data_IF_352987342704
#
_entry.id   IF_352987342704
#
_cell.length_a   1.000
_cell.length_b   1.000
_cell.length_c   1.000
_cell.angle_alpha   90.00
_cell.angle_beta   90.00
_cell.angle_gamma   90.00
#
_symmetry.space_group_name_H-M   'P 1'
#
loop_
_entity.id
_entity.type
_entity.pdbx_description
1 polymer ?
#
# COMPACT_ATOMS: atom_id res chain seq x y z
N UNK A 1 20.87 -21.61 7.98
CA UNK A 1 19.45 -21.28 8.38
C UNK A 1 18.81 -21.45 6.93
N UNK A 2 18.69 -20.95 5.58
CA UNK A 2 17.28 -21.08 4.57
C UNK A 2 17.57 -22.39 4.35
N UNK A 3 18.64 -22.89 4.38
CA UNK A 3 18.72 -24.61 3.84
C UNK A 3 17.53 -25.49 4.94
N UNK A 4 18.05 -24.81 6.35
CA UNK A 4 17.42 -25.50 7.51
C UNK A 4 15.64 -25.38 7.54
N UNK A 5 15.29 -24.21 7.06
CA UNK A 5 13.81 -23.68 6.90
C UNK A 5 13.59 -24.30 5.49
N UNK A 6 14.46 -24.53 4.19
CA UNK A 6 13.77 -25.16 3.17
C UNK A 6 13.68 -26.55 3.76
N UNK A 7 14.40 -27.75 4.09
CA UNK A 7 14.13 -28.89 4.67
C UNK A 7 13.16 -29.26 5.59
N UNK A 8 12.85 -28.45 6.46
CA UNK A 8 11.51 -28.40 7.07
C UNK A 8 10.20 -27.77 6.48
N UNK A 9 10.30 -26.67 5.80
CA UNK A 9 8.65 -26.18 5.69
C UNK A 9 8.81 -26.26 4.11
N UNK A 10 9.98 -26.77 3.19
CA UNK A 10 9.34 -26.21 1.77
C UNK A 10 8.30 -27.14 1.26
N UNK A 11 7.51 -26.91 0.22
CA UNK A 11 6.40 -27.88 -0.29
C UNK A 11 5.08 -28.24 0.50
N UNK A 12 5.57 -28.19 2.31
CA UNK A 12 4.30 -28.52 3.20
C UNK A 12 3.47 -27.18 3.75
N UNK A 13 2.07 -27.27 3.30
CA UNK A 13 0.62 -27.12 3.82
C UNK A 13 0.96 -27.03 5.25
N UNK A 14 0.71 -25.96 6.18
CA UNK A 14 0.93 -25.84 7.33
C UNK A 14 0.23 -24.76 8.04
N UNK A 15 -0.89 -25.06 8.90
CA UNK A 15 -1.33 -23.97 9.94
C UNK A 15 -0.52 -23.12 10.29
N UNK A 16 -1.62 -21.75 11.20
CA UNK A 16 -0.56 -21.41 11.77
C UNK A 16 0.42 -21.64 13.62
N UNK A 17 -0.22 -22.75 14.12
CA UNK A 17 0.26 -23.19 15.63
C UNK A 17 1.49 -24.24 14.46
N UNK A 18 1.32 -25.04 13.50
CA UNK A 18 2.57 -25.45 12.98
C UNK A 18 3.57 -25.02 12.45
N UNK A 19 3.72 -23.59 11.95
CA UNK A 19 4.70 -22.86 11.47
C UNK A 19 5.46 -22.35 12.93
N UNK A 20 4.45 -21.66 13.74
CA UNK A 20 5.15 -21.33 15.50
C UNK A 20 5.89 -22.50 15.68
N UNK A 21 5.77 -23.70 16.02
CA UNK A 21 6.57 -24.55 16.66
C UNK A 21 7.85 -24.84 15.77
N UNK A 22 7.75 -25.09 14.08
CA UNK A 22 8.92 -25.16 13.92
C UNK A 22 9.87 -23.79 13.88
N UNK A 23 9.30 -22.74 13.72
CA UNK A 23 10.08 -21.49 14.01
C UNK A 23 10.94 -21.66 15.22
N UNK A 24 10.04 -21.62 16.62
CA UNK A 24 10.53 -22.23 17.50
C UNK A 24 12.12 -23.40 17.87
N UNK A 25 11.80 -23.92 16.69
CA UNK A 25 12.52 -25.28 16.52
C UNK A 25 14.07 -24.58 16.26
N UNK A 26 13.66 -23.97 15.01
CA UNK A 26 14.38 -23.27 14.13
C UNK A 26 15.49 -21.88 14.86
N UNK A 27 14.69 -21.28 16.22
CA UNK A 27 15.48 -20.50 16.98
C UNK A 27 15.03 -20.80 18.47
N UNK A 28 15.51 -21.87 18.96
CA UNK A 28 15.44 -22.34 20.45
C UNK A 28 15.41 -21.68 21.43
N UNK A 29 16.29 -20.02 21.35
CA UNK A 29 16.68 -19.42 21.93
C UNK A 29 15.32 -17.86 22.03
N UNK A 30 14.83 -17.58 23.52
CA UNK A 30 13.88 -16.64 23.63
C UNK A 30 14.54 -15.75 23.23
N UNK A 31 13.08 -14.67 22.18
CA UNK A 31 13.95 -13.43 21.82
C UNK A 31 14.69 -13.19 20.67
N UNK A 32 15.12 -14.25 20.51
CA UNK A 32 16.55 -14.65 19.35
C UNK A 32 15.77 -14.35 17.76
N UNK A 33 16.25 -14.06 17.05
CA UNK A 33 15.51 -14.27 15.35
C UNK A 33 14.51 -13.35 15.13
N UNK A 34 13.99 -12.42 16.25
CA UNK A 34 12.87 -11.24 15.55
C UNK A 34 11.89 -11.14 14.31
N UNK A 35 13.26 -10.91 13.93
CA UNK A 35 13.12 -10.30 12.21
C UNK A 35 13.23 -11.88 11.42
N UNK A 36 13.63 -12.38 11.48
CA UNK A 36 13.61 -13.97 10.81
C UNK A 36 12.25 -14.50 10.92
N UNK A 37 12.19 -14.34 12.44
CA UNK A 37 10.83 -15.33 12.46
C UNK A 37 9.10 -14.46 11.69
N UNK A 38 9.42 -13.29 11.67
CA UNK A 38 8.45 -12.23 11.32
C UNK A 38 8.49 -12.39 9.47
N UNK A 39 9.54 -12.50 9.32
CA UNK A 39 9.63 -13.13 7.66
C UNK A 39 9.57 -14.08 7.07
N UNK A 40 9.98 -15.50 8.00
CA UNK A 40 9.32 -16.45 7.88
C UNK A 40 7.48 -16.57 7.51
N UNK A 41 7.19 -16.38 8.72
CA UNK A 41 5.89 -16.37 8.75
C UNK A 41 5.07 -15.42 7.34
N UNK A 42 5.68 -14.05 6.70
CA UNK A 42 5.71 -13.31 5.67
C UNK A 42 5.52 -14.55 4.63
N UNK A 43 6.77 -14.62 4.65
CA UNK A 43 6.84 -15.61 3.46
C UNK A 43 6.24 -17.09 3.20
N UNK A 44 5.67 -17.24 4.44
CA UNK A 44 4.94 -18.94 4.65
C UNK A 44 3.51 -18.02 3.71
N UNK A 45 3.22 -17.15 4.51
CA UNK A 45 1.78 -16.48 4.36
C UNK A 45 1.49 -16.47 2.97
N UNK A 46 2.39 -15.37 2.34
CA UNK A 46 2.39 -14.60 0.64
C UNK A 46 2.53 -16.23 -0.24
N UNK A 47 3.17 -16.92 0.14
CA UNK A 47 3.69 -18.24 -0.76
C UNK A 47 2.17 -19.12 -1.02
N UNK A 48 1.51 -19.32 0.40
CA UNK A 48 0.34 -20.12 0.55
C UNK A 48 -0.62 -19.04 -0.32
N UNK A 49 -0.75 -18.03 0.14
CA UNK A 49 -1.61 -16.85 -0.74
C UNK A 49 -1.73 -17.11 -2.42
N UNK A 50 -0.44 -16.97 -3.16
CA UNK A 50 -0.20 -17.56 -4.16
C UNK A 50 -0.29 -18.63 -5.07
N UNK A 51 -0.53 -19.86 -3.92
CA UNK A 51 -0.65 -21.10 -4.40
C UNK A 51 -2.21 -22.00 -3.98
N UNK A 52 -2.88 -21.72 -3.14
CA UNK A 52 -3.98 -22.30 -3.30
C UNK A 52 -4.63 -21.36 -3.98
N UNK A 53 -5.71 -22.12 -4.25
CA UNK A 53 -6.72 -21.77 -5.69
C UNK A 53 -8.33 -21.17 -5.06
N UNK A 54 -8.73 -21.26 -3.73
CA UNK A 54 -9.77 -20.82 -3.31
C UNK A 54 -10.23 -19.22 -3.39
N UNK A 55 -9.15 -18.38 -3.68
CA UNK A 55 -9.36 -17.19 -3.54
C UNK A 55 -8.73 -16.74 -4.59
N UNK A 56 -9.41 -16.01 -5.91
CA UNK A 56 -7.93 -15.22 -6.90
C UNK A 56 -6.92 -14.66 -6.43
N UNK A 57 -5.65 -14.43 -7.03
CA UNK A 57 -4.63 -13.89 -6.37
C UNK A 57 -4.86 -12.68 -7.18
N UNK A 58 -4.79 -11.29 -6.71
CA UNK A 58 -5.28 -10.28 -7.21
C UNK A 58 -4.52 -9.75 -8.26
N UNK A 59 -4.43 -9.27 -9.12
CA UNK A 59 -3.47 -9.12 -10.14
C UNK A 59 -3.12 -7.80 -10.42
N UNK A 60 -3.42 -6.75 -10.20
CA UNK A 60 -2.85 -5.64 -9.20
C UNK A 60 -3.59 -5.03 -8.14
N UNK A 61 -2.81 -4.24 -8.13
CA UNK A 61 -2.93 -2.59 -6.37
C UNK A 61 -2.22 -1.85 -6.62
N UNK A 62 -3.04 -0.77 -6.32
CA UNK A 62 -2.58 0.15 -5.41
C UNK A 62 -2.60 0.35 -3.94
N UNK A 63 -1.00 1.03 -3.84
CA UNK A 63 -0.78 0.94 -2.71
C UNK A 63 0.15 2.72 -2.39
N UNK A 64 0.39 2.50 -1.01
CA UNK A 64 1.39 3.77 -0.42
C UNK A 64 2.67 3.12 -1.00
N UNK A 65 3.25 2.15 -1.22
CA UNK A 65 4.31 1.54 -1.06
C UNK A 65 4.94 1.02 0.19
N UNK A 66 3.92 0.70 1.06
CA UNK A 66 4.31 -0.16 2.38
C UNK A 66 5.41 -1.00 1.73
N UNK A 67 5.96 -1.80 2.79
CA UNK A 67 7.17 -2.78 2.93
C UNK A 67 5.98 -4.12 2.90
N UNK A 68 4.84 -4.01 3.50
CA UNK A 68 3.63 -5.22 3.71
C UNK A 68 3.14 -5.53 2.38
N UNK A 69 3.05 -4.64 1.51
CA UNK A 69 2.37 -5.01 0.15
C UNK A 69 3.18 -5.29 -1.07
N UNK A 70 4.55 -6.07 -0.47
CA UNK A 70 5.29 -6.82 -1.55
C UNK A 70 5.68 -8.07 -1.70
N UNK A 71 4.91 -8.05 -3.20
CA UNK A 71 4.73 -9.96 -3.50
C UNK A 71 3.51 -10.21 -2.54
N UNK A 72 2.56 -9.10 -2.89
CA UNK A 72 1.23 -9.34 -2.76
C UNK A 72 0.43 -9.41 -3.93
N UNK A 73 0.81 -8.84 -5.26
CA UNK A 73 0.43 -8.65 -6.58
C UNK A 73 1.67 -8.45 -7.26
N UNK A 74 1.69 -9.35 -8.75
CA UNK A 74 2.60 -9.23 -9.57
C UNK A 74 2.67 -7.36 -10.12
N UNK A 75 1.48 -6.96 -10.33
CA UNK A 75 1.39 -5.55 -10.77
C UNK A 75 0.82 -4.42 -10.21
N UNK A 76 1.98 -4.07 -9.01
CA UNK A 76 2.03 -3.12 -7.37
C UNK A 76 1.83 -1.53 -8.14
N UNK A 77 0.58 -1.49 -7.94
CA UNK A 77 0.72 0.43 -8.92
C UNK A 77 1.04 1.37 -7.53
N UNK A 78 1.45 2.20 -7.92
CA UNK A 78 1.33 3.30 -6.37
C UNK A 78 0.79 4.96 -6.33
N UNK A 79 -0.02 5.14 -4.90
CA UNK A 79 -0.80 6.03 -5.05
C UNK A 79 -0.15 7.31 -4.96
N UNK A 80 -0.60 8.17 -6.41
CA UNK A 80 -0.20 9.46 -6.56
C UNK A 80 -0.28 10.59 -5.60
N UNK A 81 -1.38 10.57 -4.56
CA UNK A 81 -1.43 11.77 -3.60
C UNK A 81 -0.15 11.08 -2.77
N UNK A 82 0.03 10.15 -2.03
CA UNK A 82 1.18 9.99 -1.91
C UNK A 82 2.87 10.35 -2.40
N UNK A 83 2.71 9.98 -3.62
CA UNK A 83 3.78 10.54 -4.18
C UNK A 83 4.11 11.98 -4.51
N UNK A 84 2.46 13.01 -4.54
CA UNK A 84 2.75 13.97 -4.45
C UNK A 84 2.86 14.82 -3.43
N UNK A 85 2.30 14.19 -2.22
CA UNK A 85 2.92 14.30 -0.87
C UNK A 85 4.46 14.79 -0.48
N UNK A 86 5.34 14.03 -1.32
CA UNK A 86 6.79 13.69 -1.11
C UNK A 86 7.02 15.38 -1.50
N UNK A 87 6.56 15.80 -2.66
CA UNK A 87 6.95 17.18 -2.95
C UNK A 87 6.58 18.12 -2.34
N UNK A 88 5.56 18.25 -1.62
CA UNK A 88 4.82 19.14 -0.73
C UNK A 88 5.50 19.39 0.85
N UNK A 89 6.62 18.05 0.88
CA UNK A 89 7.20 18.12 1.83
C UNK A 89 8.55 19.21 2.21
N UNK A 90 9.10 19.60 0.78
CA UNK A 90 9.89 20.42 0.87
C UNK A 90 10.11 21.33 1.21
N UNK A 91 10.31 21.93 1.83
CA UNK A 91 10.28 23.28 2.45
C UNK A 91 11.19 24.34 2.39
N UNK A 92 11.47 24.89 1.12
CA UNK A 92 12.92 25.46 0.68
C UNK A 92 12.42 27.04 1.42
N UNK A 93 13.58 27.74 2.00
CA UNK A 93 13.20 29.36 2.07
C UNK A 93 13.90 30.11 1.56
N UNK A 94 14.56 29.78 0.57
CA UNK A 94 14.86 30.78 -0.47
C UNK A 94 13.92 30.84 -1.48
N UNK A 95 13.15 32.17 -1.82
CA UNK A 95 12.15 32.25 -2.46
C UNK A 95 11.98 31.77 -4.13
N UNK A 96 13.43 31.74 -4.73
CA UNK A 96 13.49 30.96 -6.06
C UNK A 96 13.38 29.20 -6.21
N UNK A 97 13.45 29.06 -4.94
CA UNK A 97 12.97 27.38 -4.85
C UNK A 97 11.62 27.37 -4.56
N UNK A 98 11.33 28.18 -3.61
CA UNK A 98 9.80 27.89 -3.61
C UNK A 98 9.20 27.88 -4.72
N UNK A 99 9.44 28.71 -5.47
CA UNK A 99 8.85 29.04 -7.11
C UNK A 99 9.06 27.72 -8.35
N UNK A 100 10.67 27.25 -7.99
CA UNK A 100 10.38 26.01 -8.28
C UNK A 100 9.83 24.62 -8.34
N UNK A 101 9.31 24.75 -6.75
CA UNK A 101 8.46 23.79 -5.99
C UNK A 101 6.90 23.81 -6.59
N UNK A 102 7.12 24.86 -6.58
CA UNK A 102 5.56 25.30 -7.09
C UNK A 102 4.67 25.17 -8.06
N UNK A 103 6.02 25.64 -9.43
CA UNK A 103 5.76 25.30 -10.72
C UNK A 103 5.96 23.61 -10.82
N UNK A 104 6.36 23.05 -10.57
CA UNK A 104 6.71 21.56 -10.76
C UNK A 104 5.44 21.27 -9.85
N UNK A 105 4.87 21.30 -8.85
CA UNK A 105 3.50 20.86 -8.11
C UNK A 105 2.60 21.54 -9.48
N UNK A 106 2.49 22.60 -10.04
CA UNK A 106 1.40 23.06 -10.72
C UNK A 106 1.59 21.89 -12.01
N UNK A 107 2.08 21.25 -12.44
CA UNK A 107 2.61 20.49 -14.05
C UNK A 107 2.76 19.12 -13.18
N UNK A 108 2.87 18.90 -11.73
CA UNK A 108 2.65 17.38 -11.26
C UNK A 108 0.45 17.25 -10.95
N UNK A 109 0.14 17.84 -10.94
CA UNK A 109 -1.44 18.46 -11.01
C UNK A 109 -1.69 18.11 -11.97
N UNK A 110 -2.16 18.76 -12.93
CA UNK A 110 -1.81 18.88 -14.12
C UNK A 110 -1.87 17.59 -14.56
N UNK A 111 -0.87 16.69 -14.66
CA UNK A 111 -0.79 15.84 -15.25
C UNK A 111 -2.01 14.63 -14.21
N UNK A 112 -2.27 15.08 -12.95
CA UNK A 112 -2.59 14.26 -12.25
C UNK A 112 -4.36 14.45 -12.41
N UNK A 113 -4.72 15.39 -13.12
CA UNK A 113 -5.87 15.60 -13.67
C UNK A 113 -6.34 15.21 -15.14
N UNK A 114 -4.93 15.07 -15.70
CA UNK A 114 -5.38 14.75 -16.98
C UNK A 114 -5.40 12.77 -16.88
N UNK A 115 -4.73 11.96 -15.69
CA UNK A 115 -4.65 10.55 -15.85
C UNK A 115 -6.34 10.44 -15.02
N UNK A 116 -7.17 11.56 -14.64
CA UNK A 116 -8.41 11.61 -14.36
C UNK A 116 -9.23 11.36 -15.01
N UNK A 117 -9.26 12.32 -16.22
CA UNK A 117 -9.97 12.09 -17.52
C UNK A 117 -9.49 11.17 -18.71
N UNK A 118 -8.60 10.93 -18.48
CA UNK A 118 -8.10 9.41 -19.15
C UNK A 118 -8.60 8.42 -18.70
N UNK A 119 -8.89 7.92 -17.06
CA UNK A 119 -10.36 6.60 -16.73
C UNK A 119 -11.59 7.28 -17.22
N UNK A 120 -11.98 8.62 -17.69
CA UNK A 120 -13.18 8.53 -17.95
C UNK A 120 -13.53 8.17 -18.96
N UNK A 121 -12.65 8.20 -20.30
CA UNK A 121 -12.97 7.73 -21.66
C UNK A 121 -11.50 6.86 -21.65
N UNK A 122 -10.66 5.96 -21.81
CA UNK A 122 -9.59 5.40 -22.03
C UNK A 122 -9.37 5.68 -23.22
N UNK A 123 -8.15 5.54 -24.30
CA UNK A 123 -7.90 5.20 -25.13
C UNK A 123 -6.75 5.02 -25.72
N UNK A 124 -5.96 4.01 -26.39
CA UNK A 124 -4.66 3.88 -26.64
C UNK A 124 -3.86 5.47 -26.92
N UNK A 125 -4.36 5.94 -27.49
CA UNK A 125 -3.58 7.58 -27.78
C UNK A 125 -3.06 8.31 -27.13
N UNK A 126 -4.71 8.43 -25.99
CA UNK A 126 -4.53 9.21 -24.53
C UNK A 126 -3.61 8.57 -23.93
N UNK A 127 -3.61 7.13 -23.75
CA UNK A 127 -2.12 6.22 -23.03
C UNK A 127 -1.10 6.60 -23.42
N UNK A 128 -0.47 6.89 -24.67
CA UNK A 128 0.53 7.21 -25.29
C UNK A 128 1.46 8.70 -25.29
N UNK A 129 0.46 9.20 -25.14
CA UNK A 129 0.35 10.81 -25.05
C UNK A 129 0.88 10.64 -23.43
N UNK A 130 0.07 10.40 -22.59
CA UNK A 130 0.48 10.10 -21.10
C UNK A 130 1.71 9.82 -21.02
N UNK A 131 2.23 8.92 -21.49
CA UNK A 131 3.24 8.14 -21.01
C UNK A 131 4.22 8.90 -21.51
N UNK A 132 4.14 9.56 -22.82
CA UNK A 132 5.23 10.87 -23.20
C UNK A 132 5.28 11.81 -22.19
N UNK A 133 4.34 12.46 -22.00
CA UNK A 133 3.88 13.56 -20.99
C UNK A 133 4.65 13.29 -19.50
N UNK A 134 4.64 11.92 -18.88
CA UNK A 134 5.12 11.55 -18.03
C UNK A 134 6.63 11.78 -18.38
N UNK A 135 7.04 11.38 -19.06
CA UNK A 135 8.81 11.47 -19.39
C UNK A 135 9.32 13.04 -19.44
N UNK A 136 8.50 13.67 -19.91
CA UNK A 136 8.55 15.32 -20.09
C UNK A 136 8.44 16.14 -18.67
N UNK A 137 7.95 15.75 -17.86
CA UNK A 137 7.62 16.22 -16.66
C UNK A 137 8.57 15.69 -15.61
N UNK A 138 8.67 14.28 -15.94
CA UNK A 138 9.83 13.61 -14.52
C UNK A 138 11.60 14.19 -15.02
N UNK A 139 11.22 14.47 -16.36
CA UNK A 139 13.14 14.33 -16.64
C UNK A 139 13.51 15.83 -16.29
N UNK A 140 12.29 16.90 -16.21
CA UNK A 140 12.95 18.49 -15.70
C UNK A 140 13.80 18.52 -14.69
N UNK A 141 14.99 19.33 -15.09
CA UNK A 141 15.79 19.71 -13.96
C UNK A 141 15.51 21.69 -13.54
N UNK A 142 15.96 21.47 -12.29
CA UNK A 142 15.88 22.75 -11.70
C UNK A 142 17.24 22.71 -10.94
N UNK A 143 17.41 24.45 -10.06
CA UNK A 143 17.85 24.72 -9.34
C UNK A 143 18.50 24.24 -8.16
N UNK A 144 17.41 23.54 -7.66
CA UNK A 144 17.39 22.99 -6.17
C UNK A 144 17.60 21.25 -6.49
N UNK A 145 18.46 21.20 -5.91
CA UNK A 145 19.01 19.83 -5.68
C UNK A 145 17.97 18.68 -4.99
N UNK A 146 17.18 19.11 -3.82
CA UNK A 146 16.14 17.99 -3.28
C UNK A 146 15.10 17.75 -4.19
N UNK A 147 14.72 19.19 -4.88
CA UNK A 147 13.58 19.02 -5.79
C UNK A 147 13.72 17.89 -7.05
N UNK A 148 15.10 18.05 -7.72
CA UNK A 148 15.76 16.99 -8.57
C UNK A 148 15.74 16.05 -7.74
N UNK A 149 16.33 15.73 -6.34
CA UNK A 149 16.56 14.50 -6.32
C UNK A 149 14.94 13.54 -5.83
N UNK A 150 13.96 14.14 -6.06
CA UNK A 150 12.39 13.54 -5.59
C UNK A 150 11.92 13.22 -7.66
N UNK A 151 11.97 14.17 -8.55
CA UNK A 151 11.66 14.02 -9.46
C UNK A 151 12.61 13.10 -10.06
N UNK A 152 13.73 12.43 -9.87
CA UNK A 152 14.35 11.22 -10.32
C UNK A 152 14.01 10.26 -9.56
N UNK A 153 13.38 10.17 -8.50
CA UNK A 153 12.80 9.46 -7.64
C UNK A 153 11.60 8.76 -8.38
N UNK A 154 10.93 9.39 -8.58
CA UNK A 154 9.10 9.49 -9.47
C UNK A 154 9.70 9.12 -10.70
N UNK A 155 10.45 9.48 -11.34
CA UNK A 155 10.85 9.07 -12.83
C UNK A 155 11.55 7.28 -12.69
N UNK A 156 12.04 6.90 -12.14
CA UNK A 156 12.35 5.72 -11.23
C UNK A 156 11.52 4.55 -10.86
N UNK A 157 10.40 5.00 -10.92
CA UNK A 157 9.15 4.06 -10.60
C UNK A 157 8.01 4.40 -11.56
N UNK A 158 8.28 5.27 -12.87
CA UNK A 158 7.03 5.05 -14.16
C UNK A 158 6.36 3.92 -14.02
N UNK A 159 6.70 2.87 -14.02
CA UNK A 159 5.86 1.25 -14.30
C UNK A 159 4.98 1.28 -13.49
N UNK A 160 5.32 1.55 -12.30
CA UNK A 160 4.16 1.45 -11.07
C UNK A 160 3.35 2.81 -10.70
N UNK A 161 3.66 4.01 -11.15
CA UNK A 161 3.00 4.81 -10.99
C UNK A 161 1.97 5.28 -12.47
N UNK A 162 2.63 4.92 -13.48
CA UNK A 162 1.66 4.89 -15.01
C UNK A 162 1.09 3.32 -15.16
N UNK A 163 1.03 2.48 -13.86
CA UNK A 163 0.00 1.52 -14.56
C UNK A 163 -1.52 1.84 -14.45
N UNK A 164 -1.39 2.85 -14.24
CA UNK A 164 -3.50 2.89 -14.43
C UNK A 164 -3.90 2.98 -16.16
N UNK A 165 -2.38 3.41 -17.06
CA UNK A 165 -2.27 3.18 -18.24
C UNK A 165 -2.80 2.10 -19.06
N UNK A 166 -2.50 1.15 -18.02
CA UNK A 166 -2.66 -0.23 -18.65
C UNK A 166 -4.01 -0.72 -17.91
N UNK A 167 -4.01 -0.05 -17.03
CA UNK A 167 -5.66 -0.98 -16.27
C UNK A 167 -6.54 0.11 -15.57
N UNK A 168 -7.44 1.12 -16.74
CA UNK A 168 -7.69 2.12 -16.35
C UNK A 168 -8.64 2.01 -15.16
N UNK A 169 -9.10 0.68 -15.05
CA UNK A 169 -10.11 0.80 -13.60
C UNK A 169 -9.32 1.16 -12.00
N UNK A 170 -7.77 0.67 -12.82
CA UNK A 170 -6.64 0.84 -11.01
C UNK A 170 -7.13 2.35 -10.42
N UNK A 171 -7.19 2.81 -9.37
CA UNK A 171 -7.59 3.27 -8.77
C UNK A 171 -6.01 4.75 -8.56
N UNK A 172 -6.44 5.95 -8.60
CA UNK A 172 -4.92 6.86 -8.86
C UNK A 172 -4.85 7.53 -7.27
N UNK A 173 -5.31 7.17 -6.23
CA UNK A 173 -5.22 7.04 -4.78
C UNK A 173 -5.80 6.08 -3.90
N UNK A 174 -5.32 5.70 -2.87
CA UNK A 174 -5.59 4.83 -1.89
C UNK A 174 -6.43 5.46 -0.62
N UNK A 175 -7.42 6.39 -0.85
CA UNK A 175 -8.41 6.77 0.20
C UNK A 175 -9.22 5.98 0.94
N UNK A 176 -9.61 5.03 0.20
CA UNK A 176 -10.50 4.24 0.60
C UNK A 176 -9.85 3.26 1.95
N UNK A 177 -8.24 2.79 1.57
CA UNK A 177 -7.26 2.43 2.65
C UNK A 177 -7.18 3.48 3.68
N UNK A 178 -6.94 5.28 3.68
CA UNK A 178 -6.39 6.34 4.27
C UNK A 178 -7.72 6.48 5.30
N UNK A 179 -9.16 6.26 4.68
CA UNK A 179 -10.19 6.42 5.48
C UNK A 179 -10.51 5.22 6.18
N UNK A 180 -10.27 3.82 6.08
CA UNK A 180 -10.35 2.85 7.02
C UNK A 180 -9.44 3.14 8.16
N UNK A 181 -7.91 3.76 8.01
CA UNK A 181 -6.75 3.74 8.54
C UNK A 181 -7.45 5.38 9.78
N UNK A 182 -8.08 6.02 9.46
CA UNK A 182 -8.39 7.11 9.89
C UNK A 182 -9.58 6.56 10.74
N UNK A 183 -10.44 6.09 10.81
CA UNK A 183 -11.49 5.97 11.24
C UNK A 183 -10.65 4.87 12.82
N UNK A 184 -9.66 4.13 12.87
CA UNK A 184 -9.15 3.42 13.76
C UNK A 184 -8.50 4.75 14.60
N UNK A 185 -7.28 6.32 13.62
CA UNK A 185 -7.11 7.08 14.49
C UNK A 185 -8.14 7.82 15.36
N UNK A 186 -9.19 8.53 14.57
CA UNK A 186 -10.16 9.09 15.15
C UNK A 186 -10.46 8.14 16.65
N UNK A 187 -11.14 6.77 16.60
CA UNK A 187 -11.21 6.31 17.57
C UNK A 187 -10.17 6.39 18.96
N UNK A 188 -8.88 6.70 18.65
CA UNK A 188 -7.92 6.32 19.36
C UNK A 188 -7.61 7.76 19.78
N UNK A 189 -8.06 8.79 19.02
CA UNK A 189 -7.90 10.17 19.95
C UNK A 189 -8.94 10.33 20.96
N UNK A 190 -9.93 9.83 20.81
CA UNK A 190 -11.82 9.82 21.56
C UNK A 190 -11.46 8.90 22.88
N UNK A 191 -10.63 7.65 22.33
CA UNK A 191 -10.93 6.78 23.39
C UNK A 191 -9.18 6.54 24.47
N UNK A 192 -8.24 7.17 23.79
CA UNK A 192 -6.90 6.76 23.70
C UNK A 192 -6.60 5.32 23.77
N UNK A 193 -5.75 5.30 24.54
CA UNK A 193 -4.70 3.19 23.75
C UNK A 193 -5.90 2.21 24.74
N UNK A 194 -5.54 0.94 24.55
CA UNK A 194 -6.46 0.24 25.25
C UNK A 194 -5.16 -0.41 25.98
N UNK A 195 -5.12 -0.62 27.13
CA UNK A 195 -4.08 -0.94 28.05
C UNK A 195 -3.99 -3.02 28.27
N UNK A 196 -4.98 -3.15 27.95
CA UNK A 196 -4.78 -5.14 27.46
C UNK A 196 -5.16 -5.27 26.63
N UNK A 197 -4.32 -6.78 25.87
CA UNK A 197 -4.44 -7.36 25.05
C UNK A 197 -5.96 -7.53 24.51
N UNK A 198 -6.87 -7.99 25.07
CA UNK A 198 -8.09 -8.08 25.36
C UNK A 198 -9.24 -6.58 24.98
N UNK A 199 -8.55 -5.99 25.53
CA UNK A 199 -9.06 -4.25 24.73
C UNK A 199 -8.49 -4.22 23.72
N UNK A 200 -7.26 -4.31 23.40
CA UNK A 200 -7.33 -3.97 21.65
C UNK A 200 -7.94 -5.12 20.83
N UNK A 201 -8.08 -6.05 21.13
CA UNK A 201 -8.47 -7.58 20.09
C UNK A 201 -10.15 -7.02 20.49
N UNK A 202 -10.77 -6.45 21.31
CA UNK A 202 -12.54 -6.06 21.07
C UNK A 202 -12.36 -5.09 20.45
N UNK A 203 -11.64 -3.63 20.32
CA UNK A 203 -11.45 -2.47 19.48
C UNK A 203 -11.48 -2.66 18.40
N UNK A 204 -10.39 -3.89 17.75
CA UNK A 204 -10.32 -3.77 16.15
C UNK A 204 -11.34 -4.49 15.69
N UNK A 205 -11.88 -6.05 16.58
CA UNK A 205 -13.23 -6.45 16.37
C UNK A 205 -14.21 -6.03 15.82
N UNK A 206 -14.72 -4.40 16.72
CA UNK A 206 -15.70 -4.06 16.53
C UNK A 206 -15.93 -2.51 15.66
N UNK A 207 -14.40 -2.21 15.70
CA UNK A 207 -14.02 -1.17 14.56
C UNK A 207 -14.16 -2.15 13.06
N UNK A 208 -13.54 -3.39 12.85
CA UNK A 208 -14.01 -3.97 11.66
C UNK A 208 -15.18 -4.21 10.86
N UNK A 209 -15.85 -4.91 12.22
CA UNK A 209 -17.31 -4.85 11.76
C UNK A 209 -18.26 -3.20 11.39
N UNK A 210 -18.04 -2.55 12.12
CA UNK A 210 -18.58 -1.45 11.77
C UNK A 210 -18.31 -0.34 10.54
N UNK A 211 -16.74 -0.81 10.40
CA UNK A 211 -15.78 -0.22 9.07
C UNK A 211 -16.77 -1.00 7.95
N UNK A 212 -16.86 -2.55 8.08
CA UNK A 212 -17.70 -3.29 6.86
C UNK A 212 -19.26 -3.23 6.70
N UNK A 213 -19.82 -3.37 8.14
CA UNK A 213 -21.03 -2.37 7.60
C UNK A 213 -21.63 -1.19 6.76
N UNK A 214 -20.39 -0.57 7.58
CA UNK A 214 -20.38 1.13 6.33
C UNK A 214 -20.27 1.04 4.86
N UNK A 215 -18.92 -0.05 4.24
CA UNK A 215 -18.47 -0.28 3.35
C UNK A 215 -19.74 -0.93 2.32
N UNK A 216 -20.58 -2.17 3.23
CA UNK A 216 -21.60 -2.96 2.47
C UNK A 216 -22.78 -1.67 2.67
N UNK A 217 -22.97 -0.72 3.08
CA UNK A 217 -24.31 0.14 3.26
C UNK A 217 -24.97 0.19 3.78
N UNK A 218 -25.07 -1.24 5.00
CA UNK A 218 -25.91 -1.95 6.03
C UNK A 218 -25.66 -1.41 7.08
N UNK A 219 -26.76 -1.80 8.25
CA UNK A 219 -26.83 -1.19 9.80
C UNK A 219 -25.90 -2.29 10.32
N UNK A 220 -24.94 -1.02 11.06
CA UNK A 220 -24.08 -2.22 11.97
C UNK A 220 -24.42 -3.05 12.58
N UNK A 221 -26.11 -2.74 13.15
CA UNK A 221 -27.03 -3.91 14.15
C UNK A 221 -27.48 -4.70 13.09
N UNK A 222 -27.78 -4.70 12.02
CA UNK A 222 -27.71 -5.83 10.98
C UNK A 222 -27.45 -6.82 10.70
N UNK A 223 -25.56 -6.12 10.21
CA UNK A 223 -24.77 -6.30 10.20
C UNK A 223 -24.51 -7.46 11.24
N UNK A 224 -24.14 -7.29 12.32
CA UNK A 224 -23.83 -7.80 13.84
C UNK A 224 -25.01 -8.97 13.83
N UNK A 225 -26.17 -9.23 13.48
CA UNK A 225 -27.26 -10.13 13.35
C UNK A 225 -27.14 -11.23 12.20
N UNK A 226 -26.51 -10.81 11.70
CA UNK A 226 -26.01 -11.54 10.44
C UNK A 226 -24.51 -12.37 10.57
N UNK A 227 -23.53 -12.24 11.96
CA UNK A 227 -22.46 -12.72 12.17
C UNK A 227 -22.43 -14.13 13.23
N UNK A 228 -24.20 -13.57 13.67
CA UNK A 228 -24.31 -14.60 14.66
C UNK A 228 -25.12 -15.66 14.39
N UNK A 229 -25.56 -16.50 13.29
CA UNK A 229 -25.82 -17.14 12.48
C UNK A 229 -25.03 -17.67 11.69
#
# INVERSE_FOLDING_TARGET
MIDQIHDSLFGKIIDENQIRIEIERLFPKPGSGKNSRLRTMEAGAIAYYHTQTEIPVVPFLLSDNGPEYKRITEEQGLCWIHEGRSYKKLKPVVPLYQDEVDNFLTRYWDYYEKLLLYKVNPSPEMAQSLSIEFDQIFSSQTMYDELNDRIAKTSARKSELSLVLKYPELPLHNNMAELGTRAQARKRDVSLHTITEEGTKSQDTFMTIAQTAKKLGVSVYKYNELLCY
#
